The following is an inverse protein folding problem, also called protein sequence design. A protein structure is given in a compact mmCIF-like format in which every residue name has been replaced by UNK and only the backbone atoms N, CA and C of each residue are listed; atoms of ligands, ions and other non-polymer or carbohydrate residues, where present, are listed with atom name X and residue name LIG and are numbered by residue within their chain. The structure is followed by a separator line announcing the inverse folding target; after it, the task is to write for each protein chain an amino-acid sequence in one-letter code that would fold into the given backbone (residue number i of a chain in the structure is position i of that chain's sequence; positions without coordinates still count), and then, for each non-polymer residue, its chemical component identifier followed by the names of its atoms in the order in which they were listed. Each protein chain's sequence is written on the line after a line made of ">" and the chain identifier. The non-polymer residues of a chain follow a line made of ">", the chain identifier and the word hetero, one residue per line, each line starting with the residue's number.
data_IF_161800816899
#
_entry.id   IF_161800816899
#
_cell.length_a   1.000
_cell.length_b   1.000
_cell.length_c   1.000
_cell.angle_alpha   90.00
_cell.angle_beta   90.00
_cell.angle_gamma   90.00
#
_symmetry.space_group_name_H-M   'P 1'
#
loop_
_entity.id
_entity.type
_entity.pdbx_description
1 polymer ?
#
# COMPACT_ATOMS: atom_id res chain seq x y z
N UNK A 1 38.15 -7.27 -10.45
CA UNK A 1 37.98 -6.34 -11.79
C UNK A 1 36.89 -6.05 -11.86
N UNK A 2 35.72 -5.81 -11.21
CA UNK A 2 34.37 -5.25 -11.29
C UNK A 2 33.88 -4.27 -12.40
N UNK A 3 34.42 -4.78 -13.63
CA UNK A 3 33.33 -3.44 -14.38
C UNK A 3 32.36 -2.87 -14.12
N UNK A 4 32.62 -2.04 -13.34
CA UNK A 4 30.71 -1.25 -13.38
C UNK A 4 30.49 -0.84 -14.69
N UNK A 5 29.38 -1.27 -15.56
CA UNK A 5 28.74 -0.75 -16.50
C UNK A 5 28.04 0.57 -16.43
N UNK A 6 28.30 1.30 -16.74
CA UNK A 6 27.66 2.56 -16.69
C UNK A 6 25.93 2.52 -17.16
N UNK A 7 25.41 2.75 -16.63
CA UNK A 7 23.80 2.71 -16.04
C UNK A 7 23.30 3.87 -18.07
N UNK A 8 23.12 3.44 -19.08
CA UNK A 8 22.38 3.85 -19.88
C UNK A 8 21.95 5.60 -20.00
N UNK A 9 21.96 6.09 -20.29
CA UNK A 9 21.54 7.80 -20.42
C UNK A 9 20.00 7.47 -20.52
N UNK A 10 19.12 8.33 -19.39
CA UNK A 10 17.95 8.51 -19.26
C UNK A 10 16.94 9.45 -20.48
N UNK A 11 16.31 8.34 -21.12
CA UNK A 11 15.53 8.62 -21.83
C UNK A 11 14.33 8.97 -21.43
N UNK A 12 13.68 10.40 -21.66
CA UNK A 12 12.30 10.99 -21.19
C UNK A 12 11.72 10.39 -22.07
N UNK A 13 9.90 10.15 -22.34
CA UNK A 13 9.08 10.02 -23.26
C UNK A 13 8.83 11.57 -23.14
N UNK A 14 8.32 12.02 -24.90
CA UNK A 14 7.52 13.17 -25.01
C UNK A 14 6.56 13.29 -24.16
N UNK A 15 5.41 14.46 -24.34
CA UNK A 15 4.18 14.28 -23.89
C UNK A 15 3.40 13.36 -24.88
N UNK A 16 3.85 13.75 -26.68
CA UNK A 16 2.62 13.12 -27.59
C UNK A 16 3.07 11.36 -27.50
N UNK A 17 4.34 10.97 -26.26
CA UNK A 17 4.30 9.26 -26.22
C UNK A 17 3.27 9.34 -25.27
N UNK A 18 3.66 10.44 -23.97
CA UNK A 18 2.32 9.96 -22.80
C UNK A 18 0.65 10.07 -23.40
N UNK A 19 1.14 10.94 -24.35
CA UNK A 19 -0.83 10.75 -24.73
C UNK A 19 -1.22 9.68 -25.88
N UNK A 20 -0.09 9.25 -26.43
CA UNK A 20 -0.15 7.87 -27.53
C UNK A 20 -0.52 6.76 -26.37
N UNK A 21 0.36 6.35 -25.28
CA UNK A 21 0.56 5.67 -24.45
C UNK A 21 -0.51 5.46 -23.34
N UNK A 22 -1.37 6.75 -22.95
CA UNK A 22 -2.56 6.61 -22.23
C UNK A 22 -3.95 6.49 -23.06
N UNK A 23 -3.80 6.85 -24.04
CA UNK A 23 -4.87 6.82 -25.52
C UNK A 23 -5.25 4.87 -25.38
N UNK A 24 -3.88 4.41 -25.84
CA UNK A 24 -3.77 2.89 -26.13
C UNK A 24 -4.22 2.11 -25.13
N UNK A 25 -4.58 2.47 -23.78
CA UNK A 25 -4.26 1.85 -22.65
C UNK A 25 -5.46 2.01 -21.96
N UNK A 26 -6.47 3.15 -22.41
CA UNK A 26 -7.75 3.86 -21.49
C UNK A 26 -8.86 3.09 -22.38
N UNK A 27 -9.94 2.68 -21.48
CA UNK A 27 -11.08 2.14 -21.90
C UNK A 27 -12.31 2.96 -21.61
N UNK A 28 -13.20 3.36 -22.43
CA UNK A 28 -14.34 4.51 -21.67
C UNK A 28 -15.05 3.60 -21.53
N UNK A 29 -16.07 3.88 -20.23
CA UNK A 29 -17.33 3.26 -19.44
C UNK A 29 -18.55 3.92 -19.66
N UNK A 30 -19.55 2.98 -19.52
CA UNK A 30 -21.02 3.44 -19.46
C UNK A 30 -20.92 4.45 -18.41
N UNK A 31 -20.62 6.18 -18.21
CA UNK A 31 -21.05 6.99 -16.98
C UNK A 31 -19.72 7.64 -16.56
N UNK A 32 -19.02 7.72 -18.34
CA UNK A 32 -18.09 8.88 -18.56
C UNK A 32 -16.65 8.69 -17.20
N UNK A 33 -16.35 6.79 -17.05
CA UNK A 33 -15.40 6.68 -16.74
C UNK A 33 -14.62 6.34 -17.87
N UNK A 34 -12.85 6.61 -17.60
CA UNK A 34 -11.82 6.65 -18.66
C UNK A 34 -11.07 6.07 -17.74
N UNK A 35 -11.02 4.52 -18.08
CA UNK A 35 -10.77 2.98 -17.18
C UNK A 35 -9.43 2.83 -17.79
N UNK A 36 -7.97 3.02 -16.93
CA UNK A 36 -6.71 2.64 -17.30
C UNK A 36 -6.70 1.08 -17.16
N UNK A 37 -6.39 0.06 -18.14
CA UNK A 37 -5.94 -1.24 -18.75
C UNK A 37 -4.44 -1.29 -18.30
N UNK A 38 -3.55 -0.26 -17.88
CA UNK A 38 -2.33 -0.44 -17.77
C UNK A 38 -1.62 -1.07 -16.46
N UNK A 39 -0.05 -0.61 -15.90
CA UNK A 39 0.40 -1.07 -14.50
C UNK A 39 -0.19 -0.14 -13.93
N UNK A 40 -0.57 -0.90 -12.09
CA UNK A 40 -0.96 0.10 -11.16
C UNK A 40 -0.09 -0.67 -10.07
N UNK A 41 0.04 0.24 -9.26
CA UNK A 41 0.88 0.23 -7.85
C UNK A 41 0.08 -0.94 -6.99
N UNK A 42 1.15 -0.88 -5.73
CA UNK A 42 0.70 -2.13 -5.17
C UNK A 42 -0.54 -1.66 -4.46
N UNK A 43 -1.15 -0.73 -4.52
CA UNK A 43 -2.07 0.01 -3.93
C UNK A 43 -3.77 0.01 -4.73
N UNK A 44 -3.35 -0.31 -5.99
CA UNK A 44 -4.01 -0.32 -7.81
C UNK A 44 -4.40 1.02 -8.16
N UNK A 45 -3.42 2.02 -7.62
CA UNK A 45 -3.34 3.48 -8.19
C UNK A 45 -2.87 3.08 -10.18
N UNK A 46 -3.38 3.84 -11.02
CA UNK A 46 -2.38 3.82 -12.30
C UNK A 46 -1.18 4.27 -12.28
N UNK A 47 -0.60 3.56 -13.02
CA UNK A 47 1.01 4.14 -13.09
C UNK A 47 1.19 3.96 -14.55
N UNK A 48 2.34 4.81 -15.00
CA UNK A 48 3.01 4.97 -16.51
C UNK A 48 4.52 5.32 -16.05
N UNK A 49 5.11 4.95 -17.27
CA UNK A 49 6.92 4.56 -16.76
C UNK A 49 6.90 6.11 -18.07
N UNK A 50 7.56 7.14 -17.22
CA UNK A 50 8.01 8.21 -17.93
C UNK A 50 9.59 8.16 -18.10
N UNK A 51 9.92 7.05 -18.08
CA UNK A 51 11.25 6.80 -18.95
C UNK A 51 12.16 5.85 -18.87
N UNK A 52 13.38 5.21 -19.55
CA UNK A 52 13.97 4.18 -19.75
C UNK A 52 14.16 3.79 -18.40
N UNK A 53 14.54 4.59 -17.44
CA UNK A 53 15.37 4.62 -16.29
C UNK A 53 14.34 4.03 -15.06
N UNK A 54 13.18 3.74 -15.19
CA UNK A 54 12.31 3.21 -14.26
C UNK A 54 11.39 4.12 -13.25
N UNK A 55 11.83 5.22 -13.66
CA UNK A 55 10.50 5.71 -13.19
C UNK A 55 9.23 6.04 -13.42
N UNK A 56 8.09 6.15 -12.62
CA UNK A 56 6.57 6.10 -12.68
C UNK A 56 5.96 7.14 -12.46
N UNK A 57 5.27 7.29 -12.99
CA UNK A 57 4.33 8.79 -12.63
C UNK A 57 2.73 8.36 -12.84
N UNK A 58 2.03 8.64 -11.75
CA UNK A 58 0.25 8.46 -11.54
C UNK A 58 -0.16 9.01 -12.90
N UNK A 59 -0.70 8.02 -13.60
CA UNK A 59 -1.57 8.48 -15.45
C UNK A 59 -2.59 9.25 -14.73
N UNK A 60 -3.26 9.16 -13.44
CA UNK A 60 -4.49 10.78 -13.75
C UNK A 60 -3.51 11.85 -13.69
N UNK A 61 -2.86 11.88 -12.41
CA UNK A 61 -2.00 13.19 -13.16
C UNK A 61 -1.24 13.86 -14.25
N UNK A 62 -1.10 12.67 -14.90
CA UNK A 62 -0.46 12.71 -16.18
C UNK A 62 -1.71 13.41 -17.49
N UNK A 63 -2.16 12.62 -17.27
CA UNK A 63 -3.75 13.34 -18.10
C UNK A 63 -3.96 14.25 -17.49
N UNK A 64 -4.50 14.96 -16.50
CA UNK A 64 -4.81 16.51 -15.92
C UNK A 64 -3.86 17.26 -16.47
N UNK A 65 -2.28 17.11 -16.49
CA UNK A 65 -1.50 18.10 -16.91
C UNK A 65 -1.91 17.62 -18.34
N UNK A 66 -1.96 17.07 -19.47
CA UNK A 66 -2.06 17.11 -20.35
C UNK A 66 -3.32 17.54 -21.00
N UNK A 67 -4.24 17.76 -20.24
CA UNK A 67 -5.51 18.79 -20.58
C UNK A 67 -5.18 19.97 -20.01
N UNK A 68 -3.99 20.29 -19.43
CA UNK A 68 -4.07 22.00 -19.34
C UNK A 68 -4.20 22.41 -18.01
N UNK A 69 -4.49 21.49 -17.10
CA UNK A 69 -5.16 21.11 -15.56
C UNK A 69 -3.55 21.55 -14.94
N UNK A 70 -3.44 22.69 -13.97
CA UNK A 70 -2.62 22.95 -13.30
C UNK A 70 -2.90 22.22 -12.19
N UNK A 71 -1.65 21.75 -11.32
CA UNK A 71 -1.90 21.45 -9.97
C UNK A 71 -0.96 22.37 -9.13
N UNK A 72 -1.77 23.16 -7.89
CA UNK A 72 -0.77 24.26 -7.38
C UNK A 72 -0.40 23.57 -6.36
N UNK A 73 0.80 24.09 -5.99
CA UNK A 73 1.71 23.93 -4.74
C UNK A 73 0.91 23.69 -3.40
N UNK A 74 1.10 22.55 -2.88
CA UNK A 74 0.58 22.15 -1.47
C UNK A 74 -1.06 21.19 -2.20
N UNK A 75 -1.26 21.38 -3.44
CA UNK A 75 -2.54 20.32 -3.77
C UNK A 75 -2.17 18.93 -4.10
N UNK A 76 -3.36 18.15 -4.21
CA UNK A 76 -3.47 16.70 -4.52
C UNK A 76 -4.60 16.40 -5.39
N UNK A 77 -4.11 15.59 -6.82
CA UNK A 77 -5.22 15.02 -7.64
C UNK A 77 -5.34 13.91 -6.95
N UNK A 78 -7.27 14.10 -6.66
CA UNK A 78 -7.83 12.56 -6.09
C UNK A 78 -9.51 12.41 -6.81
N UNK A 79 -9.43 11.23 -6.97
CA UNK A 79 -10.67 10.83 -7.55
C UNK A 79 -12.01 11.69 -6.41
N UNK A 80 -13.11 11.62 -7.53
CA UNK A 80 -14.05 11.81 -6.81
C UNK A 80 -14.98 10.88 -5.76
N UNK A 81 -15.26 10.62 -4.90
CA UNK A 81 -16.06 10.13 -4.27
C UNK A 81 -17.41 9.14 -4.81
N UNK A 82 -17.87 9.82 -6.03
CA UNK A 82 -19.09 9.52 -6.42
C UNK A 82 -18.53 8.55 -7.48
N UNK A 83 -17.12 8.88 -8.11
CA UNK A 83 -16.37 7.66 -8.86
C UNK A 83 -16.14 6.18 -8.15
N UNK A 84 -16.79 5.05 -8.88
CA UNK A 84 -16.76 3.41 -7.62
C UNK A 84 -15.17 2.99 -8.36
N UNK A 85 -14.70 3.34 -9.45
CA UNK A 85 -13.63 3.16 -10.47
C UNK A 85 -12.22 3.31 -9.95
N UNK A 86 -11.36 2.78 -8.86
CA UNK A 86 -9.91 2.91 -8.74
C UNK A 86 -9.01 3.18 -9.84
N UNK A 87 -9.54 3.20 -11.22
CA UNK A 87 -8.01 2.64 -12.12
C UNK A 87 -9.23 4.11 -12.90
N UNK A 88 -10.28 4.92 -12.50
CA UNK A 88 -10.50 6.17 -14.07
C UNK A 88 -9.43 7.21 -13.85
N UNK A 89 -9.41 7.20 -14.79
CA UNK A 89 -8.27 8.60 -15.02
C UNK A 89 -8.99 9.88 -16.07
N UNK A 90 -10.31 9.91 -15.99
CA UNK A 90 -11.48 10.86 -16.84
C UNK A 90 -11.05 12.41 -15.95
N UNK A 91 -11.01 13.11 -16.36
CA UNK A 91 -10.33 14.78 -15.73
C UNK A 91 -11.66 14.84 -14.74
N UNK A 92 -13.18 14.77 -15.35
CA UNK A 92 -14.25 15.20 -14.94
C UNK A 92 -14.42 14.33 -13.54
N UNK A 93 -13.35 13.26 -13.33
CA UNK A 93 -13.77 12.67 -12.23
C UNK A 93 -12.52 12.81 -11.42
N UNK A 94 -12.01 13.84 -11.31
CA UNK A 94 -10.66 13.96 -10.37
C UNK A 94 -10.94 15.80 -9.91
N UNK A 95 -10.31 15.94 -8.45
CA UNK A 95 -11.00 16.58 -7.84
C UNK A 95 -9.11 17.11 -6.88
N UNK A 96 -9.12 18.59 -7.19
CA UNK A 96 -7.93 19.42 -6.55
C UNK A 96 -8.15 18.73 -4.75
N UNK A 97 -8.11 18.19 -4.70
CA UNK A 97 -7.80 18.34 -2.87
C UNK A 97 -6.53 19.09 -2.07
N UNK A 98 -6.78 19.94 -1.48
CA UNK A 98 -6.05 20.46 -0.32
C UNK A 98 -5.41 18.73 0.19
N UNK A 99 -4.12 18.61 -0.33
CA UNK A 99 -3.16 18.26 0.97
C UNK A 99 -3.23 18.23 2.04
N UNK A 100 -3.26 17.63 2.87
CA UNK A 100 -2.45 17.82 4.53
C UNK A 100 -1.34 18.79 4.18
N UNK A 101 -1.56 20.03 4.39
CA UNK A 101 -0.44 21.01 4.38
C UNK A 101 1.19 20.72 5.07
N UNK A 102 1.68 20.13 4.65
CA UNK A 102 2.64 19.21 5.02
C UNK A 102 2.25 18.12 5.52
N UNK A 103 2.88 16.87 5.55
CA UNK A 103 4.07 16.19 6.54
C UNK A 103 3.86 17.12 7.76
N UNK A 104 2.23 17.14 8.34
CA UNK A 104 1.91 17.17 9.36
C UNK A 104 1.77 15.25 9.52
N UNK A 105 2.99 15.07 9.80
CA UNK A 105 3.69 13.57 10.74
C UNK A 105 2.29 13.59 11.38
N UNK A 106 1.71 12.75 10.88
CA UNK A 106 0.17 12.47 12.09
C UNK A 106 0.85 12.42 13.30
N UNK A 107 0.43 13.38 14.15
CA UNK A 107 0.89 13.05 15.65
C UNK A 107 0.33 11.86 15.58
N UNK A 108 0.82 10.94 15.84
CA UNK A 108 0.59 9.82 16.19
C UNK A 108 -0.02 10.13 17.46
N UNK A 109 -1.38 10.16 17.80
CA UNK A 109 -1.86 10.29 19.25
C UNK A 109 -1.15 9.94 20.36
N UNK A 110 -0.63 10.85 21.31
CA UNK A 110 0.62 10.51 22.38
C UNK A 110 0.88 9.07 22.35
N UNK A 111 1.71 7.95 22.07
CA UNK A 111 0.90 6.72 21.77
C UNK A 111 0.13 6.52 22.99
N UNK A 112 -0.98 6.76 23.55
CA UNK A 112 -1.42 6.29 24.73
C UNK A 112 -1.98 4.77 23.93
N UNK A 113 -0.57 3.95 24.79
CA UNK A 113 -1.06 2.66 24.57
C UNK A 113 -1.35 1.92 25.50
N UNK A 114 -2.67 1.45 24.97
CA UNK A 114 -3.98 0.90 25.24
C UNK A 114 -3.30 0.36 26.71
N UNK A 115 -4.40 0.54 28.10
CA UNK A 115 -4.48 -0.43 29.24
C UNK A 115 -4.46 -1.80 29.22
N UNK A 116 -4.90 -2.29 27.83
CA UNK A 116 -5.20 -3.74 27.82
C UNK A 116 -4.32 -4.35 26.40
N UNK A 117 -3.83 -4.95 26.48
CA UNK A 117 -3.64 -5.58 24.82
C UNK A 117 -4.55 -6.46 23.99
N UNK A 118 -4.49 -6.88 22.81
CA UNK A 118 -5.82 -7.38 21.91
C UNK A 118 -5.90 -8.30 22.31
N UNK A 119 -5.43 -9.25 23.65
CA UNK A 119 -5.55 -10.54 24.13
C UNK A 119 -6.58 -10.34 25.16
N UNK A 120 -6.98 -8.76 25.83
CA UNK A 120 -7.85 -8.43 27.14
C UNK A 120 -6.73 -8.31 28.21
N UNK A 121 -5.68 -8.93 28.56
CA UNK A 121 -4.83 -9.04 29.61
C UNK A 121 -4.80 -7.53 29.59
N UNK A 122 -4.02 -6.80 31.01
CA UNK A 122 -3.71 -5.56 31.40
C UNK A 122 -2.30 -5.80 30.79
N UNK A 123 -1.50 -4.46 30.55
CA UNK A 123 -0.58 -4.10 29.58
C UNK A 123 0.14 -3.59 31.43
N UNK A 124 0.13 -3.94 31.87
CA UNK A 124 1.66 -3.87 33.38
C UNK A 124 2.63 -4.10 33.25
N UNK A 125 4.25 -3.47 33.89
CA UNK A 125 5.14 -4.08 33.23
C UNK A 125 5.25 -5.49 34.14
N UNK A 126 4.71 -6.15 34.90
CA UNK A 126 4.67 -7.40 35.61
C UNK A 126 4.34 -8.30 34.08
N UNK A 127 2.94 -7.75 33.16
CA UNK A 127 2.61 -8.88 32.14
C UNK A 127 3.10 -8.21 30.52
N UNK A 128 4.30 -7.66 30.52
CA UNK A 128 5.17 -7.28 29.56
C UNK A 128 6.08 -7.88 28.97
N UNK A 129 6.25 -8.24 28.22
CA UNK A 129 7.80 -9.02 27.91
C UNK A 129 8.89 -7.96 27.44
N UNK A 130 10.05 -8.52 27.23
CA UNK A 130 10.67 -7.96 26.82
C UNK A 130 11.14 -7.66 25.07
N UNK A 131 10.03 -8.16 24.38
CA UNK A 131 9.77 -8.04 23.20
C UNK A 131 8.45 -6.99 23.05
N UNK A 132 7.62 -6.46 24.06
CA UNK A 132 6.41 -5.76 24.34
C UNK A 132 5.43 -6.62 23.63
N UNK A 133 5.50 -7.56 23.89
CA UNK A 133 4.10 -8.57 23.89
C UNK A 133 3.37 -8.51 25.69
N UNK A 134 2.20 -9.44 25.56
CA UNK A 134 1.53 -10.19 26.70
C UNK A 134 2.33 -11.21 27.27
N UNK A 135 2.83 -11.33 28.98
CA UNK A 135 3.30 -12.27 29.22
C UNK A 135 2.52 -13.30 29.63
N UNK A 136 1.49 -13.19 30.11
CA UNK A 136 0.07 -14.14 29.59
C UNK A 136 -0.29 -15.11 29.26
N UNK A 137 -0.03 -14.53 27.72
CA UNK A 137 -0.08 -15.95 26.66
C UNK A 137 0.87 -16.12 25.96
N UNK A 138 1.63 -15.49 26.14
CA UNK A 138 2.97 -16.03 26.21
C UNK A 138 3.52 -17.46 26.67
N UNK A 139 2.52 -17.24 28.17
CA UNK A 139 3.03 -18.74 29.07
C UNK A 139 1.89 -19.81 28.82
N UNK A 140 0.63 -19.18 28.67
CA UNK A 140 -0.45 -20.28 28.11
C UNK A 140 -0.34 -20.72 26.80
N UNK A 141 0.70 -20.33 26.06
CA UNK A 141 1.16 -20.80 24.05
C UNK A 141 2.50 -22.30 25.10
N UNK A 142 2.96 -21.35 26.05
CA UNK A 142 4.19 -22.41 26.61
C UNK A 142 4.00 -23.48 26.77
N UNK A 143 2.41 -23.48 27.93
CA UNK A 143 2.03 -24.64 28.55
C UNK A 143 1.18 -25.39 27.82
N UNK A 144 0.63 -25.17 26.69
CA UNK A 144 -0.08 -25.92 25.74
C UNK A 144 0.86 -26.68 25.05
N UNK A 145 2.14 -25.92 24.40
CA UNK A 145 2.86 -26.16 23.62
C UNK A 145 3.77 -27.39 24.49
N UNK A 146 4.09 -27.74 25.39
CA UNK A 146 5.02 -28.22 26.92
C UNK A 146 3.67 -29.83 26.68
N UNK A 147 2.98 -29.57 26.81
CA UNK A 147 1.99 -30.62 27.11
C UNK A 147 1.54 -31.09 25.86
N UNK A 148 1.75 -31.02 24.46
CA UNK A 148 1.99 -31.48 23.58
C UNK A 148 3.06 -32.42 23.17
N UNK A 149 3.97 -31.91 23.96
CA UNK A 149 5.59 -32.60 23.89
C UNK A 149 5.47 -33.56 24.65
N UNK A 150 4.86 -33.52 26.04
CA UNK A 150 5.13 -34.34 27.26
C UNK A 150 3.86 -35.85 26.80
N UNK A 151 3.72 -35.72 25.37
CA UNK A 151 2.77 -36.79 25.42
C UNK A 151 3.60 -37.34 23.37
N UNK A 152 4.56 -36.49 22.97
CA UNK A 152 5.65 -36.78 21.72
C UNK A 152 6.82 -37.88 21.99
N UNK A 153 6.72 -38.75 22.96
CA UNK A 153 7.70 -39.34 22.83
C UNK A 153 8.15 -39.58 21.06
N UNK A 154 9.76 -39.40 20.62
CA UNK A 154 10.35 -39.23 19.48
C UNK A 154 10.08 -39.26 18.26
N UNK A 155 9.68 -38.34 17.59
CA UNK A 155 10.22 -38.41 15.99
C UNK A 155 10.36 -36.90 16.13
N UNK A 156 11.25 -36.60 15.30
CA UNK A 156 11.53 -35.69 14.16
C UNK A 156 11.18 -34.35 14.00
N UNK A 157 11.79 -32.99 14.30
CA UNK A 157 10.51 -31.20 14.36
C UNK A 157 11.07 -31.11 13.48
N UNK A 158 10.23 -30.88 12.52
CA UNK A 158 10.73 -29.87 11.32
C UNK A 158 9.83 -28.50 11.88
N UNK A 159 10.10 -27.62 11.86
CA UNK A 159 8.99 -26.54 12.72
C UNK A 159 7.81 -26.03 11.37
N UNK A 160 6.60 -26.33 12.07
CA UNK A 160 5.53 -26.49 11.14
C UNK A 160 5.04 -24.83 10.99
N UNK A 161 4.84 -24.20 9.84
CA UNK A 161 4.59 -22.39 9.62
C UNK A 161 3.58 -21.87 10.32
N UNK A 162 3.43 -21.03 11.17
CA UNK A 162 2.68 -19.97 11.31
C UNK A 162 1.34 -19.92 10.21
N UNK A 163 0.39 -20.14 10.62
CA UNK A 163 -0.92 -19.81 10.05
C UNK A 163 -1.22 -18.42 10.75
N UNK A 164 -1.33 -17.35 9.13
CA UNK A 164 -2.09 -16.65 9.77
C UNK A 164 -3.39 -16.51 9.53
N UNK A 165 -4.33 -15.87 10.63
CA UNK A 165 -5.93 -16.05 10.00
C UNK A 165 -6.35 -15.37 8.96
N UNK A 166 -6.82 -16.60 7.91
CA UNK A 166 -7.63 -16.32 7.10
C UNK A 166 -9.16 -15.65 7.54
N UNK A 167 -8.92 -14.00 7.25
CA UNK A 167 -10.42 -13.52 7.21
C UNK A 167 -11.41 -14.07 5.99
N UNK A 168 -12.36 -15.04 5.85
CA UNK A 168 -13.29 -15.17 5.27
C UNK A 168 -14.57 -14.21 5.33
N UNK A 169 -14.45 -13.71 3.64
CA UNK A 169 -15.31 -12.79 3.71
C UNK A 169 -16.62 -13.69 3.40
N UNK A 170 -17.57 -13.53 3.98
CA UNK A 170 -19.13 -14.23 3.77
C UNK A 170 -19.45 -13.23 2.25
N UNK A 171 -20.69 -14.11 1.31
CA UNK A 171 -21.25 -13.56 0.73
C UNK A 171 -21.82 -12.62 0.47
#
# INVERSE_FOLDING_TARGET
>A
MTTTKAKPPVKLRTLEDLRAAIASKSNAESGGCLIWTGATDKDGYPKISIDNAGHCRQVHRIHWELEGGQIPEGFQLSRLSTCPNRRCIAPEHLVLSKGPLTAARATHSPNTVSPTFNCGHARTPANTNKKGGCRSCRLAYQRRYNATLSGRSTLIDTPMPYVGAIRQRTK
#
